data_IF_381655651003
#
_entry.id   IF_381655651003
#
_cell.length_a   1.000
_cell.length_b   1.000
_cell.length_c   1.000
_cell.angle_alpha   90.00
_cell.angle_beta   90.00
_cell.angle_gamma   90.00
#
_symmetry.space_group_name_H-M   'P 1'
#
loop_
_entity.id
_entity.type
_entity.pdbx_description
1 polymer ?
#
# COMPACT_ATOMS: atom_id res chain seq x y z
N UNK A 1 -18.48 36.47 -17.98
CA UNK A 1 -18.28 35.44 -19.35
C UNK A 1 -16.72 34.61 -18.23
N UNK A 2 -16.79 33.71 -18.38
CA UNK A 2 -15.82 33.20 -17.61
C UNK A 2 -15.17 32.31 -18.94
N UNK A 3 -13.38 32.34 -18.69
CA UNK A 3 -12.68 32.01 -19.86
C UNK A 3 -13.05 30.76 -20.23
N UNK A 4 -13.61 30.31 -20.92
CA UNK A 4 -13.39 28.90 -21.40
C UNK A 4 -12.12 27.96 -20.87
N UNK A 5 -10.94 28.51 -21.19
CA UNK A 5 -9.38 28.25 -21.05
C UNK A 5 -9.14 27.66 -20.06
N UNK A 6 -9.89 29.06 -19.10
CA UNK A 6 -9.66 28.97 -17.65
C UNK A 6 -10.42 28.44 -16.75
N UNK A 7 -11.98 27.48 -17.20
CA UNK A 7 -12.29 26.90 -16.91
C UNK A 7 -12.35 25.27 -17.02
N UNK A 8 -10.92 24.96 -18.33
CA UNK A 8 -11.16 23.89 -18.40
C UNK A 8 -9.61 22.99 -17.82
N UNK A 9 -8.82 25.16 -17.19
CA UNK A 9 -7.37 24.57 -16.74
C UNK A 9 -7.66 24.01 -15.18
N UNK A 10 -8.57 24.98 -14.51
CA UNK A 10 -9.27 24.68 -13.27
C UNK A 10 -9.39 23.14 -12.74
N UNK A 11 -10.78 22.88 -13.73
CA UNK A 11 -11.10 21.23 -14.22
C UNK A 11 -9.98 20.09 -13.88
N UNK A 12 -8.64 20.70 -14.91
CA UNK A 12 -7.59 19.47 -15.05
C UNK A 12 -6.76 19.76 -13.59
N UNK A 13 -6.33 20.80 -12.85
CA UNK A 13 -6.03 20.74 -11.78
C UNK A 13 -6.63 20.12 -10.66
N UNK A 14 -7.88 19.81 -10.51
CA UNK A 14 -8.84 19.60 -9.46
C UNK A 14 -9.28 18.06 -9.66
N UNK A 15 -8.67 17.65 -10.94
CA UNK A 15 -8.71 16.20 -11.58
C UNK A 15 -7.26 15.80 -10.92
N UNK A 16 -6.37 16.62 -11.29
CA UNK A 16 -4.82 15.75 -11.00
C UNK A 16 -4.64 15.73 -9.21
N UNK A 17 -5.31 17.10 -8.43
CA UNK A 17 -4.98 16.99 -7.30
C UNK A 17 -5.64 15.12 -6.61
N UNK A 18 -7.27 15.60 -7.11
CA UNK A 18 -7.75 14.10 -7.17
C UNK A 18 -7.23 12.77 -7.28
N UNK A 19 -6.40 12.22 -8.28
CA UNK A 19 -6.22 11.40 -9.12
C UNK A 19 -5.09 11.12 -8.63
N UNK A 20 -4.25 12.03 -8.12
CA UNK A 20 -2.76 11.73 -7.41
C UNK A 20 -2.54 10.67 -6.59
N UNK A 21 -3.07 10.66 -5.35
CA UNK A 21 -3.17 9.71 -4.57
C UNK A 21 -3.91 8.05 -4.43
N UNK A 22 -4.25 7.60 -5.58
CA UNK A 22 -4.69 6.54 -6.10
C UNK A 22 -3.80 6.46 -7.22
N UNK A 23 -2.82 7.25 -7.96
CA UNK A 23 -1.79 6.98 -9.23
C UNK A 23 -0.81 6.87 -8.21
N UNK A 24 -0.76 7.28 -7.05
CA UNK A 24 0.96 6.52 -6.35
C UNK A 24 0.89 5.30 -5.56
N UNK A 25 -0.10 5.42 -5.36
CA UNK A 25 -0.74 3.93 -4.30
C UNK A 25 -0.46 2.70 -5.38
N UNK A 26 -1.25 2.94 -6.39
CA UNK A 26 -0.64 1.91 -7.70
C UNK A 26 0.65 1.92 -7.84
N UNK A 27 1.02 2.94 -8.22
CA UNK A 27 2.78 2.78 -8.07
C UNK A 27 3.88 1.76 -6.70
N UNK A 28 3.19 2.41 -5.48
CA UNK A 28 3.84 1.63 -4.23
C UNK A 28 3.38 0.47 -4.64
N UNK A 29 2.23 -0.04 -4.93
CA UNK A 29 1.59 -1.80 -4.48
C UNK A 29 2.05 -2.16 -5.64
N UNK A 30 2.22 -1.74 -7.01
CA UNK A 30 3.12 -2.84 -7.95
C UNK A 30 5.09 -3.03 -7.51
N UNK A 31 5.44 -1.99 -7.02
CA UNK A 31 6.88 -1.89 -6.19
C UNK A 31 6.68 -3.12 -5.39
N UNK A 32 6.19 -2.77 -4.29
CA UNK A 32 6.07 -3.72 -3.34
C UNK A 32 5.53 -5.28 -3.25
N UNK A 33 4.68 -5.62 -4.52
CA UNK A 33 4.25 -6.93 -5.23
C UNK A 33 5.19 -7.21 -6.34
N UNK A 34 6.42 -6.81 -6.88
CA UNK A 34 7.01 -7.37 -7.61
C UNK A 34 8.17 -7.78 -7.67
N UNK A 35 7.67 -9.28 -7.08
CA UNK A 35 8.97 -9.93 -6.45
C UNK A 35 7.99 -11.49 -6.50
N UNK A 36 8.77 -12.50 -6.92
CA UNK A 36 8.54 -13.59 -7.50
C UNK A 36 7.99 -14.73 -5.81
N UNK A 37 8.75 -14.06 -5.16
CA UNK A 37 8.84 -14.98 -3.46
C UNK A 37 8.88 -13.65 -2.72
N UNK A 38 8.48 -13.90 -1.64
CA UNK A 38 8.52 -13.16 -0.22
C UNK A 38 9.97 -12.30 0.12
N UNK A 39 10.20 -11.35 -0.20
CA UNK A 39 11.39 -10.87 0.46
C UNK A 39 11.03 -10.32 2.16
N UNK A 40 12.23 -9.31 2.86
CA UNK A 40 12.18 -8.75 3.71
C UNK A 40 11.10 -7.74 3.64
N UNK A 41 10.64 -7.01 3.24
CA UNK A 41 10.03 -6.06 2.13
C UNK A 41 9.05 -5.91 1.13
N UNK A 42 9.31 -7.38 0.52
CA UNK A 42 8.47 -6.89 -1.08
C UNK A 42 7.85 -8.39 -0.83
N UNK A 43 6.09 -8.31 -1.14
CA UNK A 43 5.84 -9.92 -1.75
C UNK A 43 4.50 -9.87 -2.47
N UNK A 44 4.55 -11.09 -3.53
CA UNK A 44 3.60 -11.32 -4.15
C UNK A 44 1.94 -10.82 -3.54
N UNK A 45 1.31 -10.42 -4.58
CA UNK A 45 0.13 -10.63 -4.19
C UNK A 45 -0.39 -11.55 -3.49
N UNK A 46 -0.79 -11.57 -2.30
CA UNK A 46 -1.86 -12.68 -1.72
C UNK A 46 -0.95 -13.44 -0.50
N UNK A 47 0.45 -12.96 -0.04
CA UNK A 47 1.31 -13.28 0.50
C UNK A 47 1.97 -12.31 1.50
N UNK A 48 2.30 -12.52 2.41
CA UNK A 48 3.23 -11.53 3.43
C UNK A 48 4.96 -11.28 3.40
N UNK A 49 5.03 -10.28 3.40
CA UNK A 49 6.50 -10.23 3.92
C UNK A 49 6.67 -9.86 5.39
N UNK A 50 7.73 -10.17 6.06
CA UNK A 50 8.32 -10.29 7.01
C UNK A 50 9.65 -9.33 7.52
N UNK A 51 9.33 -8.04 7.70
CA UNK A 51 10.79 -7.35 8.15
C UNK A 51 11.57 -7.67 9.60
N UNK A 52 12.60 -7.89 9.64
CA UNK A 52 13.57 -8.74 10.53
C UNK A 52 14.47 -7.62 11.09
N UNK A 53 14.48 -6.36 10.48
CA UNK A 53 15.45 -5.68 11.06
C UNK A 53 14.88 -4.52 11.15
N UNK A 54 14.44 -3.43 11.94
CA UNK A 54 14.43 -1.84 12.33
C UNK A 54 15.43 -1.37 11.62
N UNK A 55 14.21 -0.13 10.84
CA UNK A 55 15.03 0.86 10.18
C UNK A 55 16.24 1.54 10.83
N UNK A 56 17.08 1.63 9.43
CA UNK A 56 18.32 2.34 9.82
C UNK A 56 18.45 3.40 8.57
N UNK A 57 20.00 4.22 8.80
CA UNK A 57 20.13 5.18 8.02
C UNK A 57 20.40 4.74 6.58
N UNK A 58 21.22 3.20 6.54
CA UNK A 58 21.64 2.57 5.10
C UNK A 58 20.54 2.46 4.68
N UNK A 59 19.51 2.14 5.35
CA UNK A 59 18.10 1.32 4.66
C UNK A 59 17.13 2.45 3.81
N UNK A 60 17.79 3.02 2.89
CA UNK A 60 16.78 3.87 1.72
C UNK A 60 16.08 3.03 1.36
N UNK A 61 14.25 3.08 1.92
CA UNK A 61 13.26 2.73 1.55
C UNK A 61 12.28 3.67 1.38
N UNK A 62 11.19 3.39 1.10
CA UNK A 62 10.00 4.51 1.11
C UNK A 62 9.94 5.33 2.78
N UNK A 63 10.03 6.58 2.17
CA UNK A 63 9.98 7.61 3.14
C UNK A 63 9.60 7.46 4.35
N UNK A 64 10.63 7.73 5.28
CA UNK A 64 10.02 8.31 7.02
C UNK A 64 10.27 6.48 7.35
N UNK A 65 11.60 5.82 7.75
CA UNK A 65 11.01 4.23 7.90
C UNK A 65 10.92 3.89 10.17
N UNK A 66 10.53 3.08 10.06
CA UNK A 66 9.86 3.28 11.51
C UNK A 66 11.03 2.63 12.19
N UNK A 67 12.00 3.32 13.48
CA UNK A 67 12.83 2.85 14.00
C UNK A 67 12.23 2.00 15.36
N UNK A 68 10.73 1.86 15.81
CA UNK A 68 10.19 1.40 16.75
C UNK A 68 9.82 0.11 16.32
N UNK A 69 9.22 -0.20 14.96
CA UNK A 69 8.43 -1.15 14.93
C UNK A 69 8.93 -1.96 13.27
N UNK A 70 8.73 -3.46 13.70
CA UNK A 70 8.97 -4.09 12.05
C UNK A 70 7.38 -4.65 11.91
N UNK A 71 7.63 -4.64 10.39
CA UNK A 71 6.52 -4.84 9.76
C UNK A 71 6.00 -6.09 9.31
N UNK A 72 5.33 -6.60 9.30
CA UNK A 72 4.35 -7.64 8.13
C UNK A 72 3.27 -7.27 7.72
N UNK A 73 3.72 -7.52 6.15
CA UNK A 73 2.34 -6.36 5.32
C UNK A 73 2.66 -7.46 3.99
N UNK A 74 1.12 -7.30 3.67
CA UNK A 74 0.45 -8.10 2.58
C UNK A 74 -0.45 -7.46 1.64
N UNK A 75 -0.17 -7.15 0.14
CA UNK A 75 -1.31 -6.71 -0.55
C UNK A 75 -2.25 -7.80 -0.72
N UNK A 76 -3.87 -7.68 -0.49
CA UNK A 76 -4.49 -8.42 -1.33
C UNK A 76 -5.52 -8.54 -1.80
N UNK A 77 -5.35 -9.43 -2.94
CA UNK A 77 -6.40 -9.48 -4.60
C UNK A 77 -7.54 -10.49 -4.14
N UNK A 78 -8.93 -9.11 -3.70
CA UNK A 78 -10.07 -10.06 -2.75
C UNK A 78 -11.08 -9.99 -3.93
N UNK A 79 -10.92 -9.63 -5.44
CA UNK A 79 -11.41 -9.16 -6.86
C UNK A 79 -12.82 -10.73 -6.63
N UNK A 80 -11.75 -12.27 -7.04
CA UNK A 80 -12.21 -13.20 -7.11
C UNK A 80 -13.38 -14.42 -5.77
N UNK A 81 -12.47 -13.89 -4.61
CA UNK A 81 -12.87 -14.89 -3.55
C UNK A 81 -12.47 -13.71 -1.84
N UNK A 82 -13.31 -14.26 -1.02
CA UNK A 82 -12.33 -13.17 0.23
C UNK A 82 -10.65 -14.42 0.64
N UNK A 83 -10.06 -13.53 1.46
CA UNK A 83 -8.77 -13.94 2.02
C UNK A 83 -9.04 -14.56 3.64
N UNK A 84 -8.71 -15.23 4.33
CA UNK A 84 -8.38 -15.74 5.32
C UNK A 84 -6.90 -15.46 6.27
N UNK A 85 -7.07 -13.96 6.53
CA UNK A 85 -5.83 -13.97 7.71
C UNK A 85 -5.54 -14.61 9.10
N UNK A 86 -4.97 -15.52 8.93
CA UNK A 86 -5.03 -16.28 10.20
C UNK A 86 -3.74 -15.64 11.45
N UNK A 87 -3.68 -15.11 12.36
CA UNK A 87 -3.02 -15.21 13.38
C UNK A 87 -2.49 -16.34 14.79
N UNK A 88 -1.63 -16.51 15.01
CA UNK A 88 -1.60 -17.53 16.10
C UNK A 88 -2.00 -16.93 17.36
N UNK A 89 -2.36 -17.27 17.97
CA UNK A 89 -3.00 -16.98 19.29
C UNK A 89 -1.81 -18.00 20.62
N UNK A 90 -1.06 -17.18 20.82
CA UNK A 90 0.27 -17.50 21.98
C UNK A 90 -0.06 -16.74 22.85
N UNK A 91 0.60 -17.05 24.15
CA UNK A 91 0.81 -16.14 25.23
C UNK A 91 2.06 -15.17 25.22
N UNK A 92 2.75 -15.31 24.23
CA UNK A 92 3.76 -14.34 24.25
C UNK A 92 3.64 -13.19 23.14
N UNK A 93 2.44 -13.28 22.73
CA UNK A 93 2.00 -12.01 21.17
C UNK A 93 1.14 -11.42 21.85
N UNK A 94 0.36 -11.72 23.05
CA UNK A 94 -1.19 -10.98 23.27
C UNK A 94 -0.20 -9.48 24.40
N UNK A 95 -0.62 -8.24 23.18
CA UNK A 95 -0.24 -7.02 23.49
C UNK A 95 1.09 -6.43 22.17
N UNK A 96 1.28 -7.48 21.48
CA UNK A 96 2.90 -7.03 20.96
C UNK A 96 2.49 -6.47 19.22
N UNK A 97 1.29 -6.76 19.02
CA UNK A 97 1.01 -6.75 17.50
C UNK A 97 -0.48 -5.61 17.14
N UNK A 98 0.14 -4.57 16.29
CA UNK A 98 -0.80 -3.36 15.89
C UNK A 98 -1.14 -3.84 14.83
N UNK A 99 -2.59 -4.06 14.07
CA UNK A 99 -2.66 -4.10 13.12
C UNK A 99 -3.39 -2.78 12.08
N UNK A 100 -3.00 -2.80 10.96
CA UNK A 100 -3.73 -1.72 10.39
C UNK A 100 -4.03 -2.34 8.77
N UNK A 101 -5.48 -2.14 8.75
CA UNK A 101 -6.08 -2.56 6.78
C UNK A 101 -6.25 -0.97 6.35
N UNK A 102 -5.45 -1.28 5.50
CA UNK A 102 -5.74 0.20 4.62
C UNK A 102 -6.58 -0.67 2.95
N UNK A 103 -8.02 0.31 2.68
CA UNK A 103 -8.39 -0.27 1.56
C UNK A 103 -7.77 1.09 0.75
N UNK A 104 -8.00 0.77 -0.33
CA UNK A 104 -7.61 1.82 -1.82
C UNK A 104 -8.80 1.59 -2.52
N UNK A 105 -9.25 2.93 -3.30
CA UNK A 105 -10.15 3.27 -4.12
C UNK A 105 -9.32 2.75 -5.89
N UNK A 106 -8.55 3.32 -5.67
CA UNK A 106 -7.72 3.02 -7.22
C UNK A 106 -7.97 1.64 -7.77
N UNK A 107 -8.05 0.64 -7.23
CA UNK A 107 -8.48 -0.55 -7.46
C UNK A 107 -9.44 -0.67 -8.02
N UNK A 108 -11.07 0.41 -7.78
CA UNK A 108 -11.95 0.79 -8.25
C UNK A 108 -11.88 1.40 -9.31
N UNK A 109 -11.35 2.42 -9.54
CA UNK A 109 -11.24 3.56 -10.52
C UNK A 109 -10.46 2.79 -11.51
N UNK A 110 -9.27 1.95 -11.34
CA UNK A 110 -8.46 1.46 -11.98
C UNK A 110 -8.79 0.47 -13.04
N UNK A 111 -9.40 -0.61 -12.23
CA UNK A 111 -10.00 -1.90 -12.67
C UNK A 111 -11.14 -1.43 -14.05
N UNK A 112 -11.17 -0.68 -14.24
CA UNK A 112 -12.82 -0.19 -15.41
C UNK A 112 -11.84 -0.25 -16.78
N UNK A 113 -11.03 -1.09 -16.91
CA UNK A 113 -10.47 -1.84 -18.17
C UNK A 113 -10.53 -3.27 -18.18
#
# INVERSE_FOLDING_TARGET
>A
MIDPIAAQAQTLEEAYVFAYPPVLLALIRETVTNAEIPTHEKAPINQLFHARVLAAPEIASLTRPNVDTVYSQAYLGLREQPMLFWRSCNTESQGRYDYKLLASLASVLLAGR
#
